data_IF_097673663243
#
_entry.id   IF_097673663243
#
_cell.length_a   1.000
_cell.length_b   1.000
_cell.length_c   1.000
_cell.angle_alpha   90.00
_cell.angle_beta   90.00
_cell.angle_gamma   90.00
#
_symmetry.space_group_name_H-M   'P 1'
#
loop_
_entity.id
_entity.type
_entity.pdbx_description
1 polymer ?
#
# COMPACT_ATOMS: atom_id res chain seq x y z
N UNK A 1 1.19 -6.15 29.15
CA UNK A 1 1.42 -5.69 27.34
C UNK A 1 -0.10 -4.31 27.18
N UNK A 2 0.00 -4.17 26.22
CA UNK A 2 -0.50 -2.92 25.87
C UNK A 2 -1.79 -3.49 25.00
N UNK A 3 -2.99 -3.08 25.61
CA UNK A 3 -4.45 -3.38 24.68
C UNK A 3 -4.14 -3.72 23.30
N UNK A 4 -4.53 -4.60 22.48
CA UNK A 4 -4.85 -4.93 21.05
C UNK A 4 -5.86 -3.95 20.39
N UNK A 5 -4.69 -4.05 19.40
CA UNK A 5 -5.63 -2.38 18.91
C UNK A 5 -5.76 -3.07 17.25
N UNK A 6 -6.65 -2.53 16.01
CA UNK A 6 -6.57 -2.46 14.64
C UNK A 6 -7.61 -1.24 14.18
N UNK A 7 -7.22 -0.59 12.89
CA UNK A 7 -7.28 0.02 12.20
C UNK A 7 -8.89 0.20 11.44
N UNK A 8 -9.87 0.94 11.47
CA UNK A 8 -10.82 0.49 10.89
C UNK A 8 -10.47 1.80 9.54
N UNK A 9 -10.84 1.51 8.18
CA UNK A 9 -11.02 1.12 6.95
C UNK A 9 -11.59 1.57 6.17
N UNK A 10 -12.52 2.50 5.81
CA UNK A 10 -13.96 2.71 5.50
C UNK A 10 -14.41 2.73 3.61
N UNK A 11 -13.00 2.61 3.06
CA UNK A 11 -12.86 2.81 1.79
C UNK A 11 -11.29 2.39 1.40
N UNK A 12 -11.86 0.94 0.82
CA UNK A 12 -10.62 0.14 -0.14
C UNK A 12 -11.13 -0.08 -1.80
N UNK A 13 -10.08 -0.31 -2.37
CA UNK A 13 -10.42 -0.76 -3.66
C UNK A 13 -9.95 -2.54 -3.66
N UNK A 14 -11.68 -3.15 -3.86
CA UNK A 14 -11.58 -4.20 -3.80
C UNK A 14 -12.30 -4.81 -5.08
N UNK A 15 -11.29 -5.25 -6.06
CA UNK A 15 -11.34 -5.48 -7.89
C UNK A 15 -10.73 -7.36 -7.84
N UNK A 16 -11.86 -7.61 -8.06
CA UNK A 16 -11.93 -9.54 -8.95
C UNK A 16 -11.54 -9.19 -10.49
N UNK A 17 -10.89 -10.08 -10.71
CA UNK A 17 -10.66 -10.71 -12.14
C UNK A 17 -11.03 -12.11 -12.10
N UNK A 18 -12.03 -12.41 -13.12
CA UNK A 18 -12.69 -13.86 -12.88
C UNK A 18 -12.14 -14.13 -13.95
N UNK A 19 -12.26 -15.77 -14.95
CA UNK A 19 -12.82 -16.17 -15.41
C UNK A 19 -11.23 -16.77 -16.15
N UNK A 20 -11.19 -18.28 -16.63
CA UNK A 20 -10.31 -19.24 -17.16
C UNK A 20 -9.29 -18.75 -17.87
N UNK A 21 -9.08 -17.37 -18.22
CA UNK A 21 -7.38 -16.29 -18.73
C UNK A 21 -7.26 -15.68 -18.12
N UNK A 22 -8.08 -15.52 -16.24
CA UNK A 22 -7.90 -14.28 -15.46
C UNK A 22 -6.31 -14.18 -15.82
N UNK A 23 -5.51 -15.42 -15.25
CA UNK A 23 -4.19 -15.26 -15.20
C UNK A 23 -3.17 -14.78 -15.71
N UNK A 24 -4.00 -14.85 -16.93
CA UNK A 24 -2.73 -14.45 -18.17
C UNK A 24 -3.18 -12.76 -18.26
N UNK A 25 -4.20 -12.71 -18.42
CA UNK A 25 -5.02 -10.57 -18.57
C UNK A 25 -3.98 -10.38 -17.57
N UNK A 26 -4.14 -10.88 -16.19
CA UNK A 26 -3.41 -9.93 -15.11
C UNK A 26 -2.35 -10.16 -14.88
N UNK A 27 -1.45 -10.81 -15.30
CA UNK A 27 -0.05 -11.15 -15.51
C UNK A 27 0.89 -10.20 -16.72
N UNK A 28 0.09 -9.84 -17.63
CA UNK A 28 -0.07 -8.93 -18.51
C UNK A 28 -0.25 -7.86 -18.26
N UNK A 29 -0.60 -7.33 -17.29
CA UNK A 29 -1.33 -6.33 -16.60
C UNK A 29 -0.29 -5.48 -15.56
N UNK A 30 0.33 -6.31 -14.79
CA UNK A 30 1.16 -5.87 -13.48
C UNK A 30 2.44 -6.18 -13.63
N UNK A 31 3.47 -5.65 -12.96
CA UNK A 31 4.79 -5.70 -12.59
C UNK A 31 5.49 -7.10 -12.18
N UNK A 32 4.72 -7.39 -11.65
CA UNK A 32 4.60 -8.86 -10.76
C UNK A 32 4.65 -10.55 -11.30
N UNK A 33 5.10 -11.72 -10.70
CA UNK A 33 4.58 -12.74 -11.54
C UNK A 33 3.50 -13.03 -10.53
N UNK A 34 2.18 -13.00 -11.16
CA UNK A 34 1.12 -13.26 -10.72
C UNK A 34 0.82 -15.35 -11.12
N UNK A 35 1.62 -15.28 -12.55
CA UNK A 35 1.16 -17.00 -12.98
C UNK A 35 1.21 -18.05 -11.91
N UNK A 36 2.13 -17.80 -11.25
CA UNK A 36 2.82 -18.85 -10.43
C UNK A 36 2.01 -18.78 -8.89
N UNK A 37 1.13 -17.73 -8.75
CA UNK A 37 -0.04 -17.75 -7.69
C UNK A 37 -0.57 -19.43 -7.46
N UNK A 38 -0.49 -19.83 -6.38
CA UNK A 38 -1.39 -21.19 -5.81
C UNK A 38 -2.53 -20.50 -4.97
N UNK A 39 -3.40 -21.40 -4.70
CA UNK A 39 -4.48 -20.78 -3.78
C UNK A 39 -4.16 -20.20 -2.67
N UNK A 40 -5.50 -19.04 -1.99
CA UNK A 40 -4.44 -18.44 -0.95
C UNK A 40 -2.98 -17.40 -0.97
N UNK A 41 -2.24 -17.71 -2.04
CA UNK A 41 -1.22 -16.61 -2.12
C UNK A 41 -1.45 -15.48 -2.76
N UNK A 42 -0.12 -14.64 -2.81
CA UNK A 42 -0.75 -13.17 -3.44
C UNK A 42 0.43 -12.64 -3.11
N UNK A 43 1.04 -11.24 -3.61
CA UNK A 43 1.83 -10.81 -4.11
C UNK A 43 1.49 -9.47 -4.36
N UNK A 44 2.23 -7.80 -3.85
CA UNK A 44 1.96 -6.91 -4.40
C UNK A 44 2.80 -6.57 -5.89
N UNK A 45 1.74 -5.46 -6.47
CA UNK A 45 1.90 -5.29 -7.57
C UNK A 45 2.09 -3.80 -8.03
N UNK A 46 2.20 -3.59 -8.91
CA UNK A 46 1.51 -2.15 -9.52
C UNK A 46 0.64 -2.85 -11.33
N UNK A 47 -0.09 -2.39 -11.58
CA UNK A 47 -0.66 -2.45 -13.00
C UNK A 47 -0.33 -0.88 -13.17
N UNK A 48 0.21 -1.32 -15.13
CA UNK A 48 0.88 -0.36 -15.58
C UNK A 48 0.43 -0.39 -17.09
N UNK A 49 0.16 1.02 -17.64
CA UNK A 49 0.10 1.14 -19.03
C UNK A 49 1.16 0.95 -19.85
N UNK A 50 1.27 1.63 -21.17
CA UNK A 50 2.08 0.58 -21.91
C UNK A 50 3.23 1.55 -22.25
N UNK A 51 3.23 3.05 -21.19
CA UNK A 51 4.71 3.68 -21.21
C UNK A 51 5.20 2.99 -19.88
N UNK A 52 4.19 2.05 -18.95
CA UNK A 52 4.99 1.60 -17.64
C UNK A 52 4.53 3.17 -16.68
N UNK A 53 3.60 3.99 -17.12
CA UNK A 53 3.36 4.52 -15.88
C UNK A 53 1.96 3.63 -14.88
N UNK A 54 2.03 4.17 -13.80
CA UNK A 54 1.28 3.21 -12.45
C UNK A 54 -0.67 3.88 -13.00
N UNK A 55 -1.08 2.92 -12.93
CA UNK A 55 -2.47 2.67 -13.16
C UNK A 55 -3.48 2.31 -11.70
N UNK A 56 -2.38 1.60 -10.81
CA UNK A 56 -2.76 1.00 -9.88
C UNK A 56 -1.99 0.35 -9.10
N UNK A 57 -2.22 0.04 -7.55
CA UNK A 57 -1.05 -0.42 -6.74
C UNK A 57 -1.79 -1.15 -5.91
N UNK A 58 -1.74 -2.40 -5.29
CA UNK A 58 -1.97 -3.51 -4.56
C UNK A 58 -1.12 -4.52 -3.81
N UNK A 59 -2.05 -5.70 -3.71
CA UNK A 59 -2.06 -6.86 -3.21
C UNK A 59 -3.23 -7.47 -4.55
N UNK A 60 -2.22 -8.27 -4.74
CA UNK A 60 -2.64 -9.21 -5.86
C UNK A 60 -2.50 -11.08 -4.85
N UNK A 61 -4.04 -11.17 -5.12
CA UNK A 61 -3.67 -12.78 -4.26
C UNK A 61 -5.00 -13.56 -5.37
N UNK A 62 -4.09 -14.78 -5.48
CA UNK A 62 -5.53 -16.15 -5.84
C UNK A 62 -5.89 -16.70 -5.19
N UNK A 63 -7.64 -16.48 -5.63
CA UNK A 63 -8.27 -16.91 -4.55
C UNK A 63 -8.96 -18.58 -5.46
N UNK A 64 -9.83 -19.26 -5.27
CA UNK A 64 -10.65 -20.48 -5.58
C UNK A 64 -11.09 -20.24 -6.57
N UNK A 65 -11.86 -18.86 -7.06
CA UNK A 65 -12.27 -18.63 -8.16
C UNK A 65 -11.78 -17.30 -9.14
N UNK A 66 -11.18 -16.66 -8.82
CA UNK A 66 -10.76 -15.43 -9.10
C UNK A 66 -8.91 -14.96 -8.62
N UNK A 67 -8.75 -14.01 -9.20
CA UNK A 67 -7.18 -13.28 -8.85
C UNK A 67 -8.38 -11.96 -8.08
N UNK A 68 -7.77 -11.65 -6.79
CA UNK A 68 -8.35 -10.46 -6.13
C UNK A 68 -7.15 -9.24 -5.85
N UNK A 69 -7.28 -8.16 -6.33
CA UNK A 69 -6.25 -6.89 -5.84
C UNK A 69 -7.03 -6.27 -5.10
N UNK A 70 -6.34 -6.02 -3.68
CA UNK A 70 -6.69 -5.05 -2.69
C UNK A 70 -5.46 -4.13 -2.79
N UNK A 71 -6.11 -3.03 -2.49
CA UNK A 71 -5.30 -1.37 -2.85
C UNK A 71 -6.22 0.11 -2.27
N UNK A 72 -5.76 0.90 -2.62
CA UNK A 72 -6.54 2.22 -2.09
C UNK A 72 -7.73 2.29 -2.68
N UNK A 73 -8.74 3.22 -2.08
CA UNK A 73 -9.72 3.41 -2.75
C UNK A 73 -9.41 4.00 -3.76
N UNK A 74 -10.81 3.95 -4.79
CA UNK A 74 -10.70 4.95 -6.49
C UNK A 74 -9.76 4.28 -7.23
N UNK A 75 -9.61 3.01 -7.28
CA UNK A 75 -8.23 2.40 -8.46
C UNK A 75 -9.58 1.51 -9.19
N UNK A 76 -10.60 0.82 -9.03
CA UNK A 76 -10.83 -0.13 -9.73
C UNK A 76 -12.12 0.45 -10.68
N UNK A 77 -12.40 1.41 -10.98
CA UNK A 77 -12.50 2.05 -12.13
C UNK A 77 -11.98 2.07 -13.56
N UNK A 78 -10.77 2.59 -13.04
CA UNK A 78 -9.75 2.53 -13.54
C UNK A 78 -8.95 1.27 -14.32
N UNK A 79 -8.96 0.26 -13.07
CA UNK A 79 -8.47 -1.40 -13.46
C UNK A 79 -9.61 -1.55 -14.25
N UNK A 80 -10.88 -1.83 -14.17
CA UNK A 80 -11.76 -2.30 -14.97
C UNK A 80 -11.46 -2.07 -16.39
N UNK A 81 -11.45 -0.64 -16.76
CA UNK A 81 -11.53 0.01 -17.99
C UNK A 81 -10.13 -0.76 -18.65
N UNK A 82 -9.34 -0.56 -18.08
CA UNK A 82 -7.41 -0.79 -18.22
C UNK A 82 -7.75 -2.82 -18.67
N UNK A 83 -8.72 -3.43 -17.87
CA UNK A 83 -8.23 -4.87 -17.92
C UNK A 83 -9.08 -5.36 -19.28
N UNK A 84 -10.92 -4.38 -19.39
CA UNK A 84 -11.86 -4.80 -20.55
C UNK A 84 -10.77 -3.91 -21.76
N UNK A 85 -10.30 -3.12 -21.56
CA UNK A 85 -8.92 -2.88 -23.19
C UNK A 85 -8.38 -4.11 -23.43
N UNK A 86 -7.66 -4.92 -23.28
CA UNK A 86 -7.04 -5.84 -23.10
C UNK A 86 -7.61 -7.52 -23.62
N UNK A 87 -9.07 -7.61 -22.97
CA UNK A 87 -9.82 -8.60 -22.82
C UNK A 87 -10.92 -8.09 -24.39
N UNK A 88 -10.44 -8.79 -25.38
CA UNK A 88 -11.20 -8.83 -26.66
C UNK A 88 -11.54 -10.10 -26.48
N UNK A 89 -11.03 -11.75 -26.52
CA UNK A 89 -12.01 -12.59 -26.76
C UNK A 89 -11.67 -13.87 -25.70
N UNK A 90 -10.89 -13.11 -24.72
CA UNK A 90 -10.64 -14.21 -23.74
C UNK A 90 -11.50 -14.12 -22.46
N UNK A 91 -11.41 -15.15 -22.07
CA UNK A 91 -12.34 -15.38 -20.58
C UNK A 91 -12.39 -14.51 -19.43
N UNK A 92 -11.88 -13.58 -19.65
CA UNK A 92 -11.79 -12.81 -18.34
C UNK A 92 -12.23 -11.61 -17.95
N UNK A 93 -13.19 -11.40 -17.13
CA UNK A 93 -14.04 -10.71 -16.32
C UNK A 93 -13.77 -10.09 -15.05
N UNK A 94 -13.59 -8.87 -15.40
CA UNK A 94 -13.85 -7.74 -14.05
C UNK A 94 -14.82 -7.89 -13.26
N UNK A 95 -14.82 -7.37 -11.53
CA UNK A 95 -15.93 -7.27 -11.23
C UNK A 95 -15.77 -6.16 -9.82
N UNK A 96 -16.56 -4.93 -9.55
CA UNK A 96 -15.93 -4.59 -8.57
C UNK A 96 -17.15 -4.78 -7.33
N UNK A 97 -16.17 -4.51 -5.80
CA UNK A 97 -16.33 -4.93 -4.53
C UNK A 97 -16.13 -3.95 -3.39
N UNK A 98 -16.02 -2.47 -3.82
CA UNK A 98 -15.40 -1.88 -3.03
C UNK A 98 -16.40 -1.20 -1.67
N UNK A 99 -17.82 -1.41 -2.54
CA UNK A 99 -18.90 -1.36 -1.24
C UNK A 99 -19.54 -2.56 -1.01
N UNK A 100 -18.98 -3.75 -0.74
CA UNK A 100 -19.46 -5.15 -0.13
C UNK A 100 -18.64 -5.28 1.22
N UNK A 101 -17.55 -4.20 1.50
CA UNK A 101 -16.48 -4.56 2.89
C UNK A 101 -16.38 -3.64 3.08
N UNK A 102 -16.30 -3.83 4.84
CA UNK A 102 -15.13 -2.94 5.69
C UNK A 102 -14.02 -3.49 5.78
N UNK A 103 -13.13 -2.26 5.40
CA UNK A 103 -11.25 -3.15 5.82
C UNK A 103 -11.01 -2.61 7.48
N UNK A 104 -10.11 -3.76 7.92
CA UNK A 104 -10.01 -3.59 9.12
C UNK A 104 -8.25 -3.74 9.32
N UNK A 105 -7.26 -2.65 9.46
CA UNK A 105 -5.66 -3.45 9.31
C UNK A 105 -5.79 -3.64 10.55
N UNK A 106 -4.62 -4.83 10.69
CA UNK A 106 -4.04 -4.62 12.33
C UNK A 106 -2.46 -5.98 12.40
N UNK A 107 -1.75 -5.28 13.07
CA UNK A 107 0.13 -6.01 12.94
C UNK A 107 -0.37 -7.10 13.38
N UNK A 108 1.10 -7.80 12.68
CA UNK A 108 1.41 -9.48 13.00
C UNK A 108 0.82 -9.41 14.44
N UNK A 109 1.60 -8.75 15.40
CA UNK A 109 1.72 -9.62 16.54
C UNK A 109 0.04 -9.33 17.42
N UNK A 110 -0.84 -7.74 17.20
CA UNK A 110 -2.28 -8.56 17.31
C UNK A 110 -3.14 -9.28 16.52
N UNK A 111 -2.47 -9.60 15.07
CA UNK A 111 -3.59 -10.73 13.98
C UNK A 111 -3.61 -11.81 15.27
N UNK A 112 -3.02 -12.43 15.61
CA UNK A 112 -2.86 -13.98 16.44
C UNK A 112 -4.14 -13.79 17.72
N UNK A 113 -3.96 -12.52 18.44
CA UNK A 113 -4.83 -12.19 19.21
C UNK A 113 -6.26 -12.24 18.58
N UNK A 114 -6.82 -11.26 17.76
CA UNK A 114 -7.84 -11.01 16.64
C UNK A 114 -8.27 -12.85 16.45
N UNK A 115 -7.59 -13.53 15.88
CA UNK A 115 -8.10 -14.56 15.42
C UNK A 115 -8.54 -15.81 16.70
N UNK A 116 -7.71 -15.82 17.61
CA UNK A 116 -8.47 -16.13 19.23
C UNK A 116 -9.83 -15.49 19.15
N UNK A 117 -10.02 -14.22 19.07
CA UNK A 117 -11.11 -13.47 19.85
C UNK A 117 -12.60 -14.13 18.96
N UNK A 118 -12.26 -14.18 17.51
CA UNK A 118 -13.63 -14.17 17.13
C UNK A 118 -13.86 -16.29 17.05
N UNK A 119 -12.63 -17.27 17.36
CA UNK A 119 -12.49 -18.07 17.48
C UNK A 119 -12.73 -19.12 16.23
N UNK A 120 -11.52 -18.91 15.22
CA UNK A 120 -10.60 -19.45 14.49
C UNK A 120 -9.20 -19.63 14.66
N UNK A 121 -8.78 -20.33 13.81
CA UNK A 121 -7.40 -20.98 13.73
C UNK A 121 -6.31 -20.43 12.86
N UNK A 122 -5.73 -20.01 13.05
CA UNK A 122 -4.40 -19.18 12.06
C UNK A 122 -4.13 -20.24 10.94
N UNK A 123 -3.43 -19.79 9.67
CA UNK A 123 -3.14 -20.49 8.76
C UNK A 123 -2.01 -21.45 9.36
N UNK A 124 -1.94 -22.78 8.64
CA UNK A 124 -0.72 -23.90 9.05
C UNK A 124 0.26 -23.28 8.53
N UNK A 125 0.45 -23.04 7.41
CA UNK A 125 1.29 -22.38 6.61
C UNK A 125 1.55 -20.99 5.88
N UNK A 126 2.85 -21.01 7.22
CA UNK A 126 3.44 -19.52 6.87
C UNK A 126 3.40 -19.36 5.42
N UNK A 127 3.54 -18.35 4.69
CA UNK A 127 4.38 -17.92 3.09
C UNK A 127 5.39 -17.78 3.55
N UNK A 128 6.32 -18.68 2.39
CA UNK A 128 7.77 -18.57 2.33
C UNK A 128 8.22 -17.15 1.93
N UNK A 129 8.77 -16.12 2.84
CA UNK A 129 8.59 -14.60 2.47
C UNK A 129 9.90 -14.66 1.21
N UNK A 130 10.74 -15.43 1.27
CA UNK A 130 11.60 -15.55 0.22
C UNK A 130 11.49 -14.93 -1.07
N UNK A 131 10.35 -14.96 -1.18
CA UNK A 131 10.05 -14.77 -2.65
C UNK A 131 8.90 -13.37 -2.73
N UNK A 132 8.80 -13.08 -1.34
CA UNK A 132 7.66 -11.67 -1.35
C UNK A 132 6.26 -12.34 -1.37
N UNK A 133 6.08 -13.58 -1.21
CA UNK A 133 4.58 -14.10 -1.39
C UNK A 133 4.14 -13.69 0.15
N UNK A 134 2.75 -13.67 -0.19
CA UNK A 134 1.85 -13.19 1.04
C UNK A 134 0.70 -14.07 0.65
N UNK A 135 -0.09 -14.71 1.95
CA UNK A 135 -1.22 -15.31 2.09
C UNK A 135 -2.39 -14.55 2.78
N UNK A 136 -3.81 -15.45 1.82
CA UNK A 136 -5.03 -14.84 2.29
C UNK A 136 -5.27 -16.00 3.38
N UNK A 137 -6.36 -15.87 4.64
CA UNK A 137 -7.31 -16.76 5.53
C UNK A 137 -8.60 -16.22 5.60
N UNK A 138 -9.39 -17.87 5.11
CA UNK A 138 -10.55 -17.28 5.45
C UNK A 138 -10.84 -17.34 7.51
N UNK A 139 -11.52 -16.00 7.71
CA UNK A 139 -11.89 -16.55 9.11
C UNK A 139 -13.13 -17.10 9.39
N UNK A 140 -13.77 -17.76 8.78
CA UNK A 140 -15.01 -18.29 8.60
C UNK A 140 -16.09 -17.38 8.78
N UNK A 141 -17.23 -18.28 8.47
CA UNK A 141 -18.58 -17.55 7.99
C UNK A 141 -19.04 -16.21 7.85
N UNK A 142 -18.86 -15.03 8.69
CA UNK A 142 -19.50 -14.02 9.07
C UNK A 142 -18.61 -12.79 8.76
N UNK A 143 -17.05 -13.19 9.16
CA UNK A 143 -16.22 -12.22 9.86
C UNK A 143 -15.16 -12.23 8.13
N UNK A 144 -15.45 -12.78 6.90
CA UNK A 144 -14.80 -12.83 5.64
C UNK A 144 -13.46 -13.14 5.77
N UNK A 145 -12.69 -12.38 4.62
CA UNK A 145 -11.12 -12.96 4.83
C UNK A 145 -10.17 -12.24 5.56
N UNK A 146 -9.17 -12.27 5.66
CA UNK A 146 -7.79 -11.60 5.98
C UNK A 146 -6.57 -12.17 5.19
N UNK A 147 -5.62 -11.11 4.52
CA UNK A 147 -4.80 -10.72 3.82
C UNK A 147 -4.04 -10.01 3.93
N UNK A 148 -2.35 -10.96 4.06
CA UNK A 148 -1.46 -10.63 4.70
C UNK A 148 -1.34 -9.03 3.65
N UNK A 149 -0.74 -8.15 4.25
CA UNK A 149 -0.08 -6.90 3.74
C UNK A 149 0.94 -6.48 4.21
N UNK A 150 1.72 -5.12 4.03
CA UNK A 150 2.33 -4.30 4.39
C UNK A 150 1.95 -3.14 4.68
N UNK A 151 0.77 -2.58 4.85
CA UNK A 151 0.49 -1.39 4.59
C UNK A 151 1.28 -0.70 6.14
N UNK A 152 1.22 -0.90 7.23
CA UNK A 152 1.01 -0.97 8.43
C UNK A 152 2.30 -1.38 9.39
N UNK A 153 2.93 -2.13 8.77
CA UNK A 153 4.69 -2.88 8.83
C UNK A 153 4.55 -3.96 8.11
N UNK A 154 5.83 -4.75 8.19
CA UNK A 154 5.59 -5.80 7.56
C UNK A 154 4.82 -7.27 8.19
N UNK A 155 4.65 -7.80 7.46
CA UNK A 155 3.81 -8.88 8.40
C UNK A 155 1.99 -8.73 8.75
N UNK A 156 1.87 -7.62 8.48
CA UNK A 156 0.24 -6.70 9.06
C UNK A 156 -0.54 -7.52 8.08
N UNK A 157 -1.84 -7.42 8.41
CA UNK A 157 -3.21 -8.29 7.82
C UNK A 157 -3.82 -7.04 7.77
N UNK A 158 -4.93 -7.44 6.77
CA UNK A 158 -6.35 -6.64 6.26
C UNK A 158 -7.20 -7.40 6.54
N UNK A 159 -8.49 -7.59 7.01
CA UNK A 159 -9.47 -8.24 7.17
C UNK A 159 -10.47 -7.47 6.37
N UNK A 160 -11.69 -8.23 4.94
CA UNK A 160 -12.23 -7.49 4.34
C UNK A 160 -13.55 -7.89 5.32
N UNK A 161 -14.22 -7.53 5.93
CA UNK A 161 -15.32 -8.00 6.82
C UNK A 161 -16.27 -6.99 5.53
N UNK A 162 -17.72 -8.40 6.06
CA UNK A 162 -19.13 -7.96 4.69
C UNK A 162 -19.12 -7.20 5.63
N UNK A 163 -19.78 -5.64 4.74
CA UNK A 163 -20.79 -4.42 5.16
C UNK A 163 -21.81 -4.73 6.37
N UNK A 164 -22.63 -5.91 6.02
CA UNK A 164 -23.39 -6.31 6.89
C UNK A 164 -22.87 -6.73 7.85
N UNK A 165 -22.13 -6.97 8.14
CA UNK A 165 -21.69 -7.85 9.49
C UNK A 165 -20.75 -6.85 10.28
N UNK A 166 -20.00 -5.94 9.90
CA UNK A 166 -19.15 -4.56 10.32
C UNK A 166 -19.51 -4.36 11.47
N UNK A 167 -20.33 -4.03 12.00
CA UNK A 167 -21.35 -3.45 13.27
C UNK A 167 -20.95 -4.88 14.46
N UNK A 168 -21.47 -6.48 13.63
CA UNK A 168 -21.11 -6.92 14.91
C UNK A 168 -19.88 -7.95 14.84
N UNK A 169 -19.02 -7.24 14.28
CA UNK A 169 -17.52 -7.29 14.31
C UNK A 169 -16.82 -6.67 15.25
N UNK A 170 -17.35 -5.63 15.16
CA UNK A 170 -16.77 -4.54 16.07
C UNK A 170 -17.30 -4.58 17.70
N UNK A 171 -18.55 -5.18 17.66
CA UNK A 171 -19.02 -5.46 18.78
C UNK A 171 -17.99 -6.29 19.46
N UNK A 172 -18.15 -7.70 18.82
CA UNK A 172 -16.87 -9.16 19.35
C UNK A 172 -15.87 -8.66 19.59
N UNK A 173 -15.20 -7.74 18.72
CA UNK A 173 -13.92 -6.72 19.70
C UNK A 173 -14.09 -6.01 20.66
N UNK A 174 -14.95 -5.55 20.69
CA UNK A 174 -15.12 -5.07 22.08
C UNK A 174 -15.69 -5.95 23.29
N UNK A 175 -16.26 -7.18 22.94
CA UNK A 175 -16.14 -8.25 24.23
C UNK A 175 -14.47 -8.59 24.59
N UNK A 176 -13.81 -8.89 23.48
CA UNK A 176 -12.10 -9.56 23.38
C UNK A 176 -11.19 -8.01 24.20
N UNK A 177 -12.05 -6.73 24.28
CA UNK A 177 -10.67 -5.98 24.87
C UNK A 177 -10.24 -5.49 23.65
N UNK A 178 -10.32 -5.31 22.67
CA UNK A 178 -9.57 -4.89 21.30
C UNK A 178 -9.91 -3.01 21.57
N UNK A 179 -9.24 -2.04 21.12
CA UNK A 179 -9.33 -0.81 20.40
C UNK A 179 -9.69 -0.49 18.84
N UNK A 180 -10.35 -0.13 18.51
CA UNK A 180 -10.75 0.49 17.17
C UNK A 180 -10.48 1.73 16.66
N UNK A 181 -9.03 1.84 16.06
CA UNK A 181 -8.76 3.38 15.70
C UNK A 181 -9.77 3.84 14.06
N UNK A 182 -9.59 5.20 13.92
CA UNK A 182 -9.89 5.62 12.81
C UNK A 182 -9.07 5.34 11.55
N UNK A 183 -9.21 5.78 10.62
CA UNK A 183 -8.60 5.54 9.50
C UNK A 183 -7.71 6.64 9.66
N UNK A 184 -7.77 7.81 10.16
CA UNK A 184 -6.90 8.79 9.99
C UNK A 184 -5.57 8.31 11.23
N UNK A 185 -5.99 7.35 11.85
CA UNK A 185 -4.65 7.01 12.49
C UNK A 185 -3.94 5.71 11.63
N UNK A 186 -4.53 5.18 10.88
CA UNK A 186 -4.40 4.48 9.78
C UNK A 186 -3.50 4.86 9.28
N UNK A 187 -4.10 6.13 8.62
CA UNK A 187 -2.67 7.01 7.48
C UNK A 187 -1.60 7.30 8.49
N UNK A 188 -1.54 8.10 9.54
CA UNK A 188 -0.79 8.09 10.23
C UNK A 188 0.43 6.76 10.62
N UNK A 189 0.25 6.23 10.98
CA UNK A 189 0.66 4.29 11.05
C UNK A 189 1.27 3.82 9.52
N UNK A 190 0.64 4.34 8.37
CA UNK A 190 1.26 3.77 7.07
C UNK A 190 2.44 4.83 6.74
N UNK A 191 2.08 5.77 7.09
CA UNK A 191 2.98 6.70 6.66
C UNK A 191 4.71 6.45 7.74
N UNK A 192 3.91 6.57 8.90
CA UNK A 192 4.96 5.71 10.07
C UNK A 192 6.17 4.28 9.94
N UNK A 193 5.38 3.24 9.06
CA UNK A 193 6.33 2.69 8.28
C UNK A 193 6.54 3.01 6.74
N UNK A 194 6.52 4.33 6.17
CA UNK A 194 6.58 4.45 5.15
C UNK A 194 5.88 3.49 4.10
N UNK A 195 4.89 3.26 4.09
CA UNK A 195 3.71 2.63 3.01
C UNK A 195 3.02 3.36 1.71
N UNK A 196 3.43 3.63 1.03
CA UNK A 196 3.01 4.44 -0.40
C UNK A 196 1.49 4.20 -0.65
N UNK A 197 0.84 5.44 -0.26
CA UNK A 197 -0.75 5.19 -0.91
C UNK A 197 -0.88 5.58 -2.49
N UNK A 198 -1.62 4.44 -3.32
CA UNK A 198 -2.11 5.00 -4.29
C UNK A 198 -2.95 6.40 -4.43
N UNK A 199 -2.98 6.81 -5.25
CA UNK A 199 -4.15 8.15 -5.20
C UNK A 199 -3.00 9.65 -4.50
N UNK A 200 -2.50 8.83 -3.48
CA UNK A 200 -2.49 10.07 -2.98
C UNK A 200 -0.52 10.19 -2.70
N UNK A 201 0.56 9.43 -2.59
CA UNK A 201 1.58 9.45 -2.72
C UNK A 201 2.15 8.84 -3.99
N UNK A 202 1.69 7.74 -4.70
CA UNK A 202 1.81 7.91 -6.27
C UNK A 202 0.58 7.59 -7.21
N UNK A 203 0.61 8.51 -8.31
CA UNK A 203 -0.44 8.43 -8.95
C UNK A 203 -0.25 7.71 -10.64
N UNK A 204 -1.37 8.10 -11.80
CA UNK A 204 -0.92 7.96 -12.62
C UNK A 204 0.67 8.31 -13.65
N UNK A 205 0.86 9.43 -12.83
CA UNK A 205 2.37 10.72 -13.12
C UNK A 205 3.56 9.85 -12.95
N UNK A 206 3.64 8.51 -12.00
CA UNK A 206 4.73 7.88 -11.35
C UNK A 206 4.82 6.77 -12.43
N UNK A 207 6.09 6.26 -12.18
CA UNK A 207 6.42 5.06 -12.67
C UNK A 207 6.67 3.81 -11.27
N UNK A 208 6.34 3.10 -11.56
CA UNK A 208 6.82 1.86 -10.16
C UNK A 208 7.77 2.46 -9.40
N UNK A 209 9.12 2.34 -10.18
CA UNK A 209 10.07 2.34 -9.41
C UNK A 209 10.51 3.94 -8.69
N UNK A 210 9.36 5.17 -8.98
CA UNK A 210 9.48 5.77 -8.22
C UNK A 210 8.87 5.34 -6.81
N UNK A 211 8.25 4.75 -6.87
CA UNK A 211 7.73 4.43 -5.08
C UNK A 211 8.87 3.61 -4.19
N UNK A 212 9.65 3.34 -4.80
CA UNK A 212 10.87 2.65 -3.85
C UNK A 212 10.59 1.49 -3.69
N UNK A 213 9.56 0.54 -4.08
CA UNK A 213 9.13 -0.69 -3.79
C UNK A 213 9.49 -2.10 -4.73
N UNK A 214 10.28 -1.70 -5.46
CA UNK A 214 10.92 -2.34 -6.90
C UNK A 214 11.09 -4.17 -6.38
N UNK A 215 11.78 -4.53 -5.80
CA UNK A 215 12.02 -5.85 -4.74
C UNK A 215 10.75 -6.62 -4.79
N UNK A 216 9.76 -6.12 -4.11
CA UNK A 216 8.82 -5.90 -3.26
C UNK A 216 7.23 -6.44 -4.49
N UNK A 217 7.36 -5.28 -5.55
CA UNK A 217 6.46 -5.65 -6.62
C UNK A 217 6.74 -5.20 -7.80
N UNK A 218 8.30 -5.58 -8.39
CA UNK A 218 8.62 -5.81 -9.73
C UNK A 218 9.38 -7.24 -9.90
N UNK A 219 9.00 -8.05 -10.70
CA UNK A 219 9.90 -9.08 -11.17
C UNK A 219 10.24 -9.13 -12.77
N UNK A 220 11.75 -9.07 -12.38
CA UNK A 220 12.48 -8.73 -13.87
C UNK A 220 13.00 -9.71 -14.67
N UNK A 221 12.12 -11.21 -14.56
CA UNK A 221 12.39 -11.99 -14.83
C UNK A 221 11.16 -12.65 -15.05
N UNK A 222 10.13 -12.12 -14.97
CA UNK A 222 8.36 -12.72 -15.90
C UNK A 222 8.63 -12.56 -16.62
N UNK A 223 7.34 -12.96 -17.47
CA UNK A 223 6.98 -13.16 -19.20
C UNK A 223 6.87 -11.14 -19.44
N UNK A 224 6.03 -11.27 -20.57
CA UNK A 224 6.47 -9.72 -21.09
C UNK A 224 4.66 -9.09 -20.23
N UNK A 225 4.98 -7.60 -19.82
CA UNK A 225 4.02 -6.99 -19.44
C UNK A 225 3.94 -5.59 -20.20
N UNK A 226 2.42 -5.10 -19.79
CA UNK A 226 2.52 -3.89 -20.41
C UNK A 226 3.33 -2.75 -19.90
N UNK A 227 4.62 -1.90 -20.53
CA UNK A 227 5.23 -0.82 -19.90
C UNK A 227 6.99 -1.65 -19.53
N UNK A 228 6.83 -3.16 -19.13
CA UNK A 228 8.18 -3.38 -19.59
C UNK A 228 9.42 -3.05 -19.84
N UNK A 229 9.20 -2.33 -21.39
CA UNK A 229 10.03 -1.76 -21.62
C UNK A 229 10.91 -0.32 -20.63
N UNK A 230 9.88 0.15 -20.57
CA UNK A 230 10.41 1.41 -19.88
C UNK A 230 10.91 1.33 -18.10
N UNK A 231 10.15 0.13 -17.95
CA UNK A 231 10.56 -0.27 -16.71
C UNK A 231 12.39 -0.99 -16.22
N UNK A 232 12.10 -2.08 -17.24
CA UNK A 232 13.53 -2.34 -17.04
C UNK A 232 14.71 -1.55 -17.82
N UNK A 233 14.06 -0.71 -18.63
CA UNK A 233 15.09 0.26 -19.39
C UNK A 233 16.06 1.06 -17.82
N UNK A 234 14.90 1.68 -17.18
CA UNK A 234 15.68 2.00 -15.82
C UNK A 234 15.55 1.48 -15.21
N UNK A 235 15.92 0.38 -14.73
CA UNK A 235 16.31 -0.94 -14.33
C UNK A 235 17.88 -0.91 -14.55
N UNK A 236 18.02 -1.21 -15.62
CA UNK A 236 19.40 -1.40 -16.57
C UNK A 236 20.20 0.10 -16.31
N UNK A 237 19.42 0.90 -16.48
CA UNK A 237 20.15 2.56 -16.26
C UNK A 237 20.59 3.24 -14.82
N UNK A 238 20.21 1.75 -13.94
CA UNK A 238 20.11 2.38 -12.01
C UNK A 238 19.55 3.88 -12.22
N UNK A 239 18.27 4.24 -12.67
CA UNK A 239 18.18 5.99 -13.08
C UNK A 239 16.66 6.51 -13.14
N UNK A 240 15.86 6.50 -11.83
CA UNK A 240 15.27 7.10 -11.61
C UNK A 240 15.55 8.56 -10.85
N UNK A 241 15.04 9.31 -11.37
CA UNK A 241 15.15 10.75 -11.30
C UNK A 241 14.77 11.75 -10.23
N UNK A 242 13.33 10.86 -9.25
CA UNK A 242 12.80 11.66 -8.09
C UNK A 242 12.33 9.92 -8.00
N UNK A 243 11.64 9.78 -6.50
CA UNK A 243 11.78 8.89 -5.76
C UNK A 243 11.03 9.15 -4.55
N UNK A 244 10.17 8.33 -3.84
CA UNK A 244 9.88 8.24 -2.80
C UNK A 244 10.64 7.92 -1.11
N UNK A 245 10.64 8.97 -0.77
CA UNK A 245 11.31 8.58 0.93
C UNK A 245 10.77 9.38 2.11
N UNK A 246 11.18 8.49 2.79
CA UNK A 246 10.54 9.08 3.92
C UNK A 246 11.43 10.29 4.70
N UNK A 247 10.28 11.06 5.31
CA UNK A 247 11.31 12.54 5.87
C UNK A 247 10.62 12.70 7.13
N UNK A 248 12.05 12.98 8.13
CA UNK A 248 11.69 13.54 9.56
C UNK A 248 12.07 14.94 9.81
N UNK A 249 11.01 15.46 10.28
CA UNK A 249 10.77 17.45 11.00
C UNK A 249 10.54 17.23 11.87
N UNK A 250 11.31 17.90 13.20
CA UNK A 250 11.65 18.56 14.06
C UNK A 250 10.36 19.57 14.41
N UNK A 251 9.93 19.55 15.63
CA UNK A 251 9.42 20.27 16.44
C UNK A 251 8.35 21.09 15.45
N UNK A 252 7.88 20.99 14.26
CA UNK A 252 6.97 21.38 13.36
C UNK A 252 6.21 19.90 12.62
N UNK A 253 4.81 20.36 12.31
CA UNK A 253 3.88 19.86 11.49
C UNK A 253 3.35 20.36 10.54
N UNK A 254 4.41 20.54 9.23
CA UNK A 254 4.47 21.04 8.01
C UNK A 254 2.80 20.67 6.86
N UNK A 255 2.63 21.32 6.33
CA UNK A 255 0.96 21.04 5.72
C UNK A 255 1.68 19.83 4.70
N UNK A 256 0.51 19.29 4.38
CA UNK A 256 1.05 18.27 2.72
C UNK A 256 1.28 19.57 1.73
N UNK A 257 2.23 19.13 0.94
CA UNK A 257 2.03 19.82 -0.34
C UNK A 257 3.46 20.69 -0.71
N UNK A 258 4.19 20.73 0.74
CA UNK A 258 5.17 22.08 1.56
C UNK A 258 6.35 21.27 0.77
N UNK A 259 6.75 21.98 -0.47
CA UNK A 259 8.36 22.20 -1.39
C UNK A 259 9.62 21.88 0.13
N UNK A 260 10.29 21.08 -0.49
CA UNK A 260 11.44 20.98 0.30
C UNK A 260 12.95 21.77 -0.49
N UNK A 261 14.09 22.89 -0.08
CA UNK A 261 14.82 22.97 -0.94
C UNK A 261 16.36 22.93 -0.08
N UNK A 262 16.95 22.53 -1.08
CA UNK A 262 18.45 22.78 -0.98
C UNK A 262 19.43 23.52 -2.11
N UNK A 263 20.24 24.28 -1.40
CA UNK A 263 20.92 25.20 -2.74
C UNK A 263 20.19 25.78 -3.46
N UNK A 264 19.44 26.36 -2.85
CA UNK A 264 18.12 27.40 -3.70
C UNK A 264 17.65 26.53 -4.71
N UNK A 265 17.80 25.55 -4.74
CA UNK A 265 16.65 24.17 -6.09
C UNK A 265 15.49 23.65 -4.97
N UNK A 266 14.37 23.37 -5.37
CA UNK A 266 13.37 22.48 -5.28
C UNK A 266 13.89 20.87 -5.69
N UNK A 267 13.88 20.02 -3.96
CA UNK A 267 14.99 18.83 -3.96
C UNK A 267 13.65 18.11 -3.84
N UNK A 268 12.97 18.39 -3.22
CA UNK A 268 11.38 17.66 -2.43
C UNK A 268 10.30 18.16 -2.89
N UNK A 269 9.31 17.17 -2.00
CA UNK A 269 7.81 17.89 -1.53
C UNK A 269 6.99 16.77 -1.20
N UNK A 270 6.29 17.41 0.00
CA UNK A 270 6.11 16.39 1.03
C UNK A 270 4.02 16.01 0.57
N UNK A 271 3.63 14.59 0.73
CA UNK A 271 2.88 14.28 0.29
C UNK A 271 1.85 13.42 1.43
N UNK A 272 2.62 13.14 2.20
CA UNK A 272 1.98 12.67 3.13
C UNK A 272 2.53 12.98 4.76
N UNK A 273 1.88 13.61 5.36
CA UNK A 273 2.75 13.81 6.85
C UNK A 273 1.84 13.23 7.98
N UNK A 274 2.58 12.64 8.95
CA UNK A 274 2.26 12.30 10.24
C UNK A 274 2.72 12.98 11.43
N UNK A 275 2.11 12.98 12.35
CA UNK A 275 2.19 14.06 13.45
C UNK A 275 2.65 12.83 14.79
N UNK A 276 4.00 13.36 15.26
CA UNK A 276 4.48 12.57 16.02
C UNK A 276 4.62 12.99 17.49
N UNK A 277 4.44 11.69 18.57
CA UNK A 277 4.49 12.45 19.98
C UNK A 277 5.12 13.93 20.08
N UNK A 278 7.01 13.81 19.93
CA UNK A 278 7.25 14.61 20.13
C UNK A 278 7.50 15.80 19.47
N UNK A 279 6.03 16.82 19.00
CA UNK A 279 5.90 17.46 18.29
C UNK A 279 6.67 17.76 16.68
N UNK A 280 7.02 16.95 16.57
CA UNK A 280 7.60 16.29 15.32
C UNK A 280 7.06 15.79 14.59
N UNK A 281 6.97 15.66 12.91
CA UNK A 281 6.33 14.72 12.27
C UNK A 281 7.46 14.00 11.51
N UNK A 282 6.63 12.90 11.17
CA UNK A 282 7.17 11.79 9.84
C UNK A 282 6.32 12.26 8.66
N UNK A 283 7.16 12.28 7.57
CA UNK A 283 6.13 12.43 5.50
C UNK A 283 6.94 11.47 5.06
N UNK A 284 6.23 11.11 4.03
CA UNK A 284 6.04 10.25 2.98
C UNK A 284 6.20 11.52 1.83
N UNK A 285 7.76 11.54 1.03
CA UNK A 285 7.74 12.70 0.04
C UNK A 285 8.24 12.04 -1.12
N UNK A 286 7.94 13.13 -2.45
CA UNK A 286 8.86 12.73 -3.46
C UNK A 286 10.06 13.72 -3.19
N UNK A 287 11.07 12.38 -3.70
CA UNK A 287 12.63 13.36 -3.66
C UNK A 287 12.92 13.37 -4.93
N UNK A 288 14.05 14.22 -5.11
CA UNK A 288 14.77 14.06 -6.41
C UNK A 288 16.18 13.15 -5.69
N UNK A 289 16.94 12.92 -7.28
CA UNK A 289 18.03 11.86 -6.73
C UNK A 289 18.84 12.62 -6.01
N UNK A 290 19.35 13.66 -5.94
CA UNK A 290 20.27 14.42 -4.86
C UNK A 290 20.15 13.87 -3.48
N UNK A 291 18.60 13.91 -3.94
CA UNK A 291 18.14 13.50 -1.76
C UNK A 291 17.38 12.05 -1.87
N UNK A 292 17.89 10.81 -2.29
CA UNK A 292 17.27 9.72 -2.33
C UNK A 292 17.90 8.88 -0.68
N UNK A 293 19.21 9.22 -0.58
CA UNK A 293 20.45 8.68 0.58
C UNK A 293 20.14 8.97 2.03
N UNK A 294 19.88 8.20 2.85
CA UNK A 294 19.58 8.38 4.15
C UNK A 294 20.43 9.88 5.02
N UNK A 295 20.33 10.60 5.73
CA UNK A 295 20.57 11.68 6.17
C UNK A 295 20.88 12.83 5.16
N UNK A 296 20.57 12.81 3.99
CA UNK A 296 20.42 13.80 3.12
C UNK A 296 19.29 14.91 3.78
N UNK A 297 19.23 16.66 3.33
CA UNK A 297 18.60 17.35 4.34
C UNK A 297 18.24 18.23 3.24
N UNK A 298 16.48 19.11 3.63
CA UNK A 298 16.70 19.97 2.78
C UNK A 298 15.56 20.90 4.33
N UNK A 299 15.29 22.79 3.63
CA UNK A 299 14.75 22.95 4.17
C UNK A 299 13.42 23.45 3.38
N UNK A 300 12.34 23.74 4.60
CA UNK A 300 10.98 24.07 4.09
C UNK A 300 10.65 25.23 4.64
N UNK A 301 9.29 26.06 4.14
CA UNK A 301 8.87 27.21 4.96
C UNK A 301 7.52 26.95 4.44
N UNK A 302 6.76 27.16 5.43
CA UNK A 302 5.15 27.06 5.01
C UNK A 302 4.57 28.30 6.02
N UNK A 303 3.11 28.58 5.57
CA UNK A 303 2.67 30.13 6.62
C UNK A 303 2.11 29.16 8.30
N UNK A 304 1.89 29.72 8.86
CA UNK A 304 1.31 29.12 10.45
C UNK A 304 0.05 29.82 10.14
N UNK A 305 -0.91 29.00 11.09
CA UNK A 305 -2.18 28.72 11.04
C UNK A 305 -3.07 30.29 10.92
N UNK A 306 -2.37 31.28 11.94
CA UNK A 306 -2.69 32.82 12.01
C UNK A 306 -2.25 33.69 10.31
N UNK A 307 -1.57 32.90 9.43
CA UNK A 307 -0.96 33.80 7.74
C UNK A 307 -0.38 34.62 8.19
N UNK A 308 0.26 34.86 9.39
CA UNK A 308 1.25 36.32 9.85
C UNK A 308 2.62 36.06 9.87
N UNK A 309 2.81 34.68 10.08
CA UNK A 309 4.24 33.97 10.23
C UNK A 309 4.84 32.87 9.95
N UNK A 310 5.79 33.33 8.77
CA UNK A 310 6.50 31.57 8.24
C UNK A 310 7.27 30.59 9.47
N UNK A 311 7.16 29.74 8.56
CA UNK A 311 7.39 28.56 9.83
C UNK A 311 8.45 28.29 9.22
N UNK A 312 9.93 28.39 9.09
CA UNK A 312 11.08 27.53 8.62
C UNK A 312 11.09 26.01 9.38
N UNK A 313 11.64 25.05 8.87
CA UNK A 313 11.96 23.67 9.11
C UNK A 313 13.20 23.34 8.53
N UNK A 314 13.86 22.19 8.92
CA UNK A 314 14.77 21.33 8.57
C UNK A 314 14.21 20.17 8.24
N UNK A 315 13.87 19.82 6.88
CA UNK A 315 13.66 17.93 7.01
C UNK A 315 14.82 16.98 6.60
N UNK A 316 15.04 16.20 7.36
CA UNK A 316 16.45 14.82 7.29
C UNK A 316 15.37 13.55 6.54
N UNK A 317 16.15 13.05 5.63
CA UNK A 317 15.82 11.76 4.90
C UNK A 317 16.12 10.59 5.80
N UNK A 318 14.88 9.85 6.28
CA UNK A 318 15.77 8.75 7.12
C UNK A 318 15.86 7.73 6.28
N UNK A 319 16.31 6.64 7.07
CA UNK A 319 16.37 5.37 6.43
C UNK A 319 15.16 4.71 6.44
N UNK A 320 15.16 3.94 5.39
CA UNK A 320 13.52 2.81 5.16
C UNK A 320 13.29 2.17 6.73
N UNK A 321 12.63 2.29 6.91
CA UNK A 321 11.57 1.58 8.21
C UNK A 321 11.34 0.40 7.23
N UNK A 322 12.64 -0.66 7.68
CA UNK A 322 11.93 -2.20 7.48
C UNK A 322 11.87 -2.27 8.83
N UNK A 323 10.50 -2.65 9.05
CA UNK A 323 9.94 -2.14 10.62
C UNK A 323 11.21 -3.09 11.15
N UNK A 324 10.35 -3.10 12.58
CA UNK A 324 11.87 -3.66 13.88
C UNK A 324 11.63 -5.59 13.06
N UNK A 325 13.18 -5.67 13.31
CA UNK A 325 13.43 -7.15 13.52
C UNK A 325 12.76 -8.15 13.64
#
# INVERSE_FOLDING_TARGET
MSKPFLYRIDSVSVWDLNGSDAAAILHNLTTNEIKDLSGNEGRESFVTDVRGKTLGHGFVYRTENCFRMIGASGQSEGLTAHADRYTIREDATPSVHDADYVAFAVSAEHFANLVAAIGTKLPEDTADDSQGRKISCDLGGDWGVAYQVEWIGKDAWVVLVPKSNAADFEKQLAQHDFDVHDEALFHDQRIAVGFPWYGIDITEKNLPQEADRNAQTISFTKGCYLGQETVARLDALGQVQKQLVQWSVKECVPPVGTELVADGKTVGKLLSVAKLPNRGAIAIGMARRSHFDPGATATGVFSAADGATDVEFSAIVQEHFQGPA
#
